data_IF_917845145922
#
_entry.id   IF_917845145922
#
_cell.length_a   1.000
_cell.length_b   1.000
_cell.length_c   1.000
_cell.angle_alpha   90.00
_cell.angle_beta   90.00
_cell.angle_gamma   90.00
#
_symmetry.space_group_name_H-M   'P 1'
#
loop_
_entity.id
_entity.type
_entity.pdbx_description
1 polymer ?
#
# COMPACT_ATOMS: atom_id res chain seq x y z
N UNK A 1 33.34 -26.01 -13.32
CA UNK A 1 32.95 -24.92 -12.45
C UNK A 1 31.72 -24.43 -13.35
N UNK A 2 30.19 -24.37 -13.57
CA UNK A 2 29.63 -23.64 -14.20
C UNK A 2 29.38 -22.42 -13.52
N UNK A 3 29.50 -21.14 -14.19
CA UNK A 3 29.68 -20.21 -13.45
C UNK A 3 28.04 -19.80 -13.48
N UNK A 4 27.26 -19.61 -12.88
CA UNK A 4 25.60 -19.03 -12.95
C UNK A 4 25.25 -18.15 -13.56
N UNK A 5 24.03 -18.12 -14.78
CA UNK A 5 23.77 -17.07 -15.64
C UNK A 5 23.96 -15.76 -14.73
N UNK A 6 23.71 -14.87 -15.34
CA UNK A 6 23.86 -13.24 -14.83
C UNK A 6 22.44 -13.36 -14.65
N UNK A 7 21.90 -12.66 -13.31
CA UNK A 7 20.70 -12.06 -13.30
C UNK A 7 19.59 -11.26 -14.20
N UNK A 8 18.67 -11.56 -14.40
CA UNK A 8 18.17 -10.79 -15.71
C UNK A 8 18.29 -9.07 -14.88
N UNK A 9 18.41 -7.95 -16.16
CA UNK A 9 18.57 -6.85 -15.32
C UNK A 9 17.01 -6.37 -15.00
N UNK A 10 16.68 -5.05 -14.36
CA UNK A 10 15.74 -4.77 -14.07
C UNK A 10 15.25 -4.39 -14.73
N UNK A 11 13.65 -4.28 -15.02
CA UNK A 11 13.29 -2.95 -16.02
C UNK A 11 11.67 -2.90 -15.77
N UNK A 12 11.48 -1.78 -16.34
CA UNK A 12 10.58 -1.58 -15.67
C UNK A 12 8.93 -1.90 -15.84
N UNK A 13 7.80 -2.20 -15.21
CA UNK A 13 6.41 -2.67 -15.32
C UNK A 13 5.82 -2.75 -16.70
N UNK A 14 6.19 -1.46 -17.55
CA UNK A 14 5.43 -0.88 -18.57
C UNK A 14 4.09 -0.51 -18.46
N UNK A 15 3.29 -0.08 -19.17
CA UNK A 15 2.26 0.65 -19.23
C UNK A 15 0.95 0.17 -19.12
N UNK A 16 0.83 -1.36 -19.08
CA UNK A 16 -0.29 -1.86 -19.24
C UNK A 16 -0.73 -2.51 -18.02
N UNK A 17 0.39 -2.40 -16.74
CA UNK A 17 -0.03 -2.45 -15.52
C UNK A 17 -1.20 -1.89 -14.99
N UNK A 18 -1.21 -0.29 -15.28
CA UNK A 18 -2.72 0.05 -14.45
C UNK A 18 -3.81 -0.24 -15.64
N UNK A 19 -3.85 -1.00 -16.53
CA UNK A 19 -4.77 -1.48 -17.48
C UNK A 19 -5.46 -3.03 -16.70
N UNK A 20 -4.44 -3.50 -16.54
CA UNK A 20 -4.54 -5.09 -16.33
C UNK A 20 -4.72 -5.82 -14.92
N UNK A 21 -4.18 -4.91 -14.04
CA UNK A 21 -3.98 -5.16 -12.69
C UNK A 21 -5.21 -4.48 -11.59
N UNK A 22 -5.62 -3.54 -11.80
CA UNK A 22 -6.83 -2.56 -11.08
C UNK A 22 -7.95 -3.45 -11.36
N UNK A 23 -8.88 -3.75 -10.25
CA UNK A 23 -9.92 -4.49 -10.36
C UNK A 23 -11.28 -4.02 -9.32
N UNK A 24 -12.10 -3.86 -9.68
CA UNK A 24 -13.44 -3.13 -9.14
C UNK A 24 -13.22 -3.68 -7.87
N UNK A 25 -13.64 -2.60 -6.50
CA UNK A 25 -13.13 -3.12 -5.17
C UNK A 25 -11.73 -3.21 -4.36
N UNK A 26 -10.59 -3.22 -5.16
CA UNK A 26 -9.61 -3.23 -4.62
C UNK A 26 -9.22 -2.61 -3.39
N UNK A 27 -9.83 -1.25 -3.46
CA UNK A 27 -9.71 -0.71 -2.16
C UNK A 27 -10.12 -1.42 -0.73
N UNK A 28 -11.36 -2.11 -1.22
CA UNK A 28 -12.29 -2.39 -0.18
C UNK A 28 -11.33 -3.64 0.84
N UNK A 29 -10.58 -3.44 1.64
CA UNK A 29 -9.99 -4.54 2.36
C UNK A 29 -11.20 -4.76 3.53
N UNK A 30 -11.79 -3.82 4.32
CA UNK A 30 -12.89 -4.05 5.46
C UNK A 30 -14.23 -4.68 4.62
N UNK A 31 -14.91 -5.36 5.32
CA UNK A 31 -16.33 -6.15 5.47
C UNK A 31 -16.88 -4.98 5.01
N UNK A 32 -18.09 -4.94 3.71
CA UNK A 32 -18.90 -3.55 3.17
C UNK A 32 -19.43 -3.81 4.27
N UNK A 33 -19.64 -2.36 4.91
CA UNK A 33 -20.77 -1.53 5.91
C UNK A 33 -20.33 -1.95 7.32
N UNK A 34 -19.12 -2.36 7.56
CA UNK A 34 -18.33 -2.56 8.69
C UNK A 34 -18.44 -1.06 9.32
N UNK A 35 -18.77 -0.92 10.70
CA UNK A 35 -19.24 0.33 11.22
C UNK A 35 -17.51 0.48 11.72
N UNK A 36 -16.54 -0.09 11.89
CA UNK A 36 -15.89 0.56 12.71
C UNK A 36 -14.25 0.82 11.31
N UNK A 37 -15.02 0.34 10.17
CA UNK A 37 -14.25 0.85 9.26
C UNK A 37 -13.51 2.31 8.68
N UNK A 38 -12.28 2.11 8.77
CA UNK A 38 -11.61 3.45 8.40
C UNK A 38 -11.07 3.67 7.01
N UNK A 39 -10.90 5.05 6.49
CA UNK A 39 -10.70 5.29 5.22
C UNK A 39 -8.91 5.76 5.67
N UNK A 40 -8.02 5.21 4.85
CA UNK A 40 -6.76 5.69 4.30
C UNK A 40 -6.55 5.95 2.90
N UNK A 41 -5.86 7.61 3.07
CA UNK A 41 -5.60 8.31 1.38
C UNK A 41 -4.71 8.88 1.47
N UNK A 42 -4.50 9.35 0.04
CA UNK A 42 -2.99 10.38 0.38
C UNK A 42 -2.91 10.39 -1.72
N UNK A 43 -1.92 11.02 -1.67
CA UNK A 43 -1.12 10.93 -3.29
C UNK A 43 0.05 10.30 -3.14
N UNK A 44 0.59 10.45 -4.72
CA UNK A 44 1.59 9.65 -4.49
C UNK A 44 2.03 10.75 -5.68
N UNK A 45 3.36 11.33 -5.43
CA UNK A 45 4.11 12.68 -5.70
C UNK A 45 5.33 12.23 -6.12
N UNK A 46 5.75 12.91 -7.29
CA UNK A 46 7.56 12.51 -7.86
C UNK A 46 8.22 13.44 -7.00
N UNK A 47 9.68 14.07 -7.54
CA UNK A 47 10.30 14.58 -6.57
C UNK A 47 10.36 16.04 -6.73
N UNK A 48 9.92 16.28 -7.64
CA UNK A 48 9.16 17.91 -7.85
C UNK A 48 7.90 18.04 -7.15
N UNK A 49 7.31 17.54 -6.39
CA UNK A 49 6.08 17.43 -5.91
C UNK A 49 4.90 17.33 -6.46
N UNK A 50 4.87 16.82 -8.02
CA UNK A 50 4.21 16.68 -8.77
C UNK A 50 3.19 15.25 -8.78
N UNK A 51 2.34 15.16 -8.91
CA UNK A 51 0.99 14.14 -8.67
C UNK A 51 1.37 13.27 -10.22
N UNK A 52 1.80 11.75 -9.27
CA UNK A 52 1.79 10.49 -10.27
C UNK A 52 0.34 9.69 -10.45
N UNK A 53 -0.04 10.39 -12.05
CA UNK A 53 -1.61 9.69 -12.11
C UNK A 53 -2.01 7.57 -12.29
N UNK A 54 -0.02 7.13 -12.80
CA UNK A 54 -0.93 6.29 -13.24
C UNK A 54 0.05 5.02 -11.86
N UNK A 55 0.40 5.66 -10.66
CA UNK A 55 1.00 4.82 -9.72
C UNK A 55 -0.23 3.63 -9.54
N UNK A 56 0.37 2.14 -9.28
CA UNK A 56 -0.52 1.14 -8.72
C UNK A 56 0.09 0.97 -7.08
N UNK A 57 -0.58 0.62 -6.27
CA UNK A 57 -0.50 0.42 -4.98
C UNK A 57 -0.85 -0.27 -4.18
N UNK A 58 0.00 -1.59 -4.17
CA UNK A 58 -0.20 -3.01 -3.41
C UNK A 58 -0.41 -2.85 -1.97
N UNK A 59 -1.17 -2.88 -1.06
CA UNK A 59 -1.91 -3.14 0.20
C UNK A 59 -1.47 -4.36 0.96
N UNK A 60 -0.88 -4.45 2.23
CA UNK A 60 -0.85 -5.94 2.91
C UNK A 60 -0.98 -5.11 3.93
N UNK A 61 -1.99 -5.85 5.16
CA UNK A 61 -2.48 -5.71 6.43
C UNK A 61 -2.35 -6.77 7.47
N UNK A 62 -2.18 -6.81 8.29
CA UNK A 62 -2.57 -8.03 9.17
C UNK A 62 -4.25 -8.01 10.06
N UNK A 63 -5.42 -8.85 10.02
CA UNK A 63 -6.16 -8.29 10.19
C UNK A 63 -6.14 -7.71 11.73
N UNK A 64 -7.40 -6.87 12.48
CA UNK A 64 -7.61 -6.39 13.68
C UNK A 64 -6.61 -7.68 14.99
N UNK A 65 -7.21 -9.37 14.32
CA UNK A 65 -6.96 -10.33 15.92
C UNK A 65 -5.38 -10.16 15.47
N UNK A 66 -4.62 -9.71 14.92
CA UNK A 66 -3.11 -10.57 13.99
C UNK A 66 -3.03 -11.53 13.17
N UNK A 67 -4.00 -11.70 12.62
CA UNK A 67 -3.99 -12.93 11.38
C UNK A 67 -3.32 -12.63 10.43
N UNK A 68 -2.55 -13.32 9.59
CA UNK A 68 -2.11 -12.69 8.71
C UNK A 68 -1.91 -13.15 7.04
N UNK A 69 -3.52 -14.74 7.48
CA UNK A 69 -3.57 -15.49 5.96
C UNK A 69 -4.35 -14.55 5.13
N UNK A 70 -4.87 -13.39 5.27
CA UNK A 70 -5.92 -12.89 4.63
C UNK A 70 -7.41 -13.82 4.20
N UNK A 71 -8.08 -13.56 3.73
CA UNK A 71 -9.28 -14.03 3.25
C UNK A 71 -9.22 -15.08 1.96
N UNK A 72 -8.80 -16.26 1.92
CA UNK A 72 -8.41 -17.08 0.47
C UNK A 72 -9.95 -17.07 0.02
N UNK A 73 -10.15 -17.05 -1.38
CA UNK A 73 -11.12 -17.29 -2.14
C UNK A 73 -12.23 -15.80 -2.00
N UNK A 74 -11.36 -15.11 -1.26
CA UNK A 74 -12.14 -13.17 -1.42
C UNK A 74 -12.15 -12.52 -2.53
N UNK A 75 -11.91 -12.81 -3.63
CA UNK A 75 -11.30 -12.58 -5.06
C UNK A 75 -12.58 -13.23 -5.68
N UNK A 76 -13.60 -12.34 -6.48
CA UNK A 76 -14.44 -13.10 -7.69
C UNK A 76 -14.21 -13.28 -8.80
N UNK A 77 -14.05 -14.94 -9.35
CA UNK A 77 -13.83 -14.61 -10.54
C UNK A 77 -14.83 -14.82 -11.93
N UNK A 78 -14.18 -14.41 -13.20
CA UNK A 78 -15.25 -14.55 -14.37
C UNK A 78 -15.02 -16.15 -14.57
N UNK A 79 -15.84 -17.02 -14.76
CA UNK A 79 -15.39 -18.88 -14.67
C UNK A 79 -14.94 -19.60 -16.15
N UNK A 80 -14.95 -17.90 -17.08
CA UNK A 80 -14.95 -18.12 -18.65
C UNK A 80 -13.78 -17.49 -18.31
N UNK A 81 -13.29 -16.22 -18.48
CA UNK A 81 -11.86 -15.80 -19.15
C UNK A 81 -10.70 -15.16 -18.00
N UNK A 82 -11.63 -15.96 -16.17
CA UNK A 82 -10.19 -16.27 -15.34
C UNK A 82 -10.35 -14.43 -14.32
N UNK A 83 -10.91 -13.30 -15.60
CA UNK A 83 -10.78 -12.20 -15.14
C UNK A 83 -11.25 -11.93 -13.38
N UNK A 84 -10.83 -11.10 -12.68
CA UNK A 84 -11.35 -10.51 -11.46
C UNK A 84 -12.59 -9.47 -11.82
N UNK A 85 -13.57 -10.43 -10.91
CA UNK A 85 -15.05 -9.14 -11.04
C UNK A 85 -15.03 -8.43 -10.00
N UNK A 86 -13.91 -8.42 -8.92
CA UNK A 86 -14.22 -7.89 -7.86
C UNK A 86 -14.17 -8.82 -6.65
N UNK A 87 -14.15 -8.25 -5.04
CA UNK A 87 -14.49 -9.20 -3.98
C UNK A 87 -16.09 -9.41 -3.54
N UNK A 88 -16.32 -10.35 -2.73
CA UNK A 88 -17.46 -10.60 -2.01
C UNK A 88 -17.92 -9.77 -0.95
N UNK A 89 -17.00 -9.10 -0.80
CA UNK A 89 -17.22 -8.26 0.98
C UNK A 89 -17.77 -8.46 1.87
N UNK A 90 -17.22 -9.72 2.20
CA UNK A 90 -18.37 -10.11 3.54
C UNK A 90 -16.61 -10.84 4.51
N UNK A 91 -15.74 -10.91 4.22
CA UNK A 91 -14.60 -11.38 5.26
C UNK A 91 -13.50 -9.95 4.92
N UNK A 92 -12.64 -9.29 6.26
CA UNK A 92 -11.64 -9.25 6.25
C UNK A 92 -10.46 -9.98 5.60
N UNK A 93 -10.22 -8.42 4.37
CA UNK A 93 -9.27 -9.78 2.97
C UNK A 93 -7.96 -9.17 3.41
N UNK A 94 -7.61 -8.43 4.07
CA UNK A 94 -6.28 -7.88 4.07
C UNK A 94 -5.24 -7.93 3.45
N UNK A 95 -5.47 -7.97 2.13
CA UNK A 95 -4.82 -7.31 0.83
C UNK A 95 -5.61 -6.45 -0.21
N UNK A 96 -5.68 -5.28 -0.28
CA UNK A 96 -5.90 -4.08 -1.49
C UNK A 96 -5.15 -3.77 -2.99
N UNK A 97 -5.32 -3.24 -3.70
CA UNK A 97 -4.73 -2.78 -4.97
C UNK A 97 -5.59 -1.64 -5.40
N UNK A 98 -5.43 -0.81 -5.34
CA UNK A 98 -5.16 0.93 -5.48
C UNK A 98 -4.45 1.66 -7.08
N UNK A 99 -5.31 1.86 -7.95
CA UNK A 99 -4.55 2.66 -9.01
C UNK A 99 -4.75 4.28 -8.45
N UNK A 100 -3.70 4.81 -8.76
CA UNK A 100 -4.11 6.65 -8.27
C UNK A 100 -4.74 7.16 -9.38
N UNK A 101 -5.79 8.40 -9.33
CA UNK A 101 -5.93 9.06 -10.40
C UNK A 101 -5.52 9.99 -10.89
N UNK A 102 -5.79 11.07 -11.84
CA UNK A 102 -5.29 11.96 -12.65
C UNK A 102 -4.87 13.19 -11.86
N UNK A 103 -4.55 13.49 -10.28
CA UNK A 103 -4.42 14.14 -9.29
C UNK A 103 -3.71 13.28 -8.59
N UNK A 104 -2.63 12.17 -9.10
CA UNK A 104 -2.15 11.36 -8.03
C UNK A 104 -2.66 10.87 -6.45
N UNK A 105 -4.34 11.31 -6.49
CA UNK A 105 -4.41 10.52 -5.30
C UNK A 105 -5.13 8.71 -5.00
N UNK A 106 -4.83 8.66 -4.10
CA UNK A 106 -5.37 7.20 -3.78
C UNK A 106 -6.13 6.88 -2.79
N UNK A 107 -6.97 5.99 -2.47
CA UNK A 107 -8.30 6.02 -1.22
C UNK A 107 -7.82 4.08 -1.35
N UNK A 108 -7.66 3.90 0.28
CA UNK A 108 -8.04 2.77 0.53
C UNK A 108 -9.16 2.35 1.94
N UNK A 109 -10.27 1.84 2.27
CA UNK A 109 -11.24 1.41 3.10
C UNK A 109 -10.90 0.06 4.21
N UNK A 110 -10.45 0.60 5.21
CA UNK A 110 -9.91 -1.20 5.61
C UNK A 110 -10.25 -0.84 7.67
N UNK A 111 -9.73 -1.82 8.27
CA UNK A 111 -9.95 -1.63 9.88
C UNK A 111 -8.36 -1.15 10.03
N UNK A 112 -8.74 -0.53 11.76
CA UNK A 112 -7.50 -0.25 12.28
C UNK A 112 -6.68 -1.93 12.71
N UNK A 113 -5.67 -1.50 12.03
CA UNK A 113 -4.77 -2.68 12.36
C UNK A 113 -4.45 -3.01 14.27
N UNK A 114 -3.66 -4.26 14.76
CA UNK A 114 -3.67 -4.26 16.00
C UNK A 114 -2.37 -3.27 16.18
N UNK A 115 -2.56 -3.16 17.77
CA UNK A 115 -1.28 -1.95 17.87
C UNK A 115 0.27 -3.23 18.03
N UNK A 116 0.24 -4.17 17.66
CA UNK A 116 1.44 -4.80 17.57
C UNK A 116 2.48 -4.89 15.83
N UNK A 117 1.65 -4.54 15.27
CA UNK A 117 1.55 -4.47 14.14
C UNK A 117 0.94 -3.48 13.14
N UNK A 118 0.87 -1.97 13.52
CA UNK A 118 0.29 -0.96 13.33
C UNK A 118 0.43 -0.30 11.89
N UNK A 119 0.61 -0.75 11.09
CA UNK A 119 0.51 -0.41 9.77
C UNK A 119 0.28 -1.31 8.95
N UNK A 120 0.11 -0.89 7.50
CA UNK A 120 -0.11 -0.89 6.08
C UNK A 120 1.23 -1.23 5.57
N UNK A 121 1.57 -2.34 5.02
CA UNK A 121 2.54 -3.01 3.97
C UNK A 121 2.43 -2.42 2.39
N UNK A 122 2.89 -1.56 1.82
CA UNK A 122 2.46 -1.35 0.41
C UNK A 122 3.93 -1.08 -0.20
N UNK A 123 3.27 -1.83 -1.34
CA UNK A 123 4.18 -2.14 -2.76
C UNK A 123 4.11 -0.71 -3.41
N UNK A 124 4.22 -0.08 -4.09
CA UNK A 124 4.43 0.80 -4.93
C UNK A 124 4.97 0.81 -6.23
N UNK A 125 4.48 0.22 -7.60
CA UNK A 125 4.50 0.44 -9.07
C UNK A 125 4.48 1.42 -9.36
N UNK A 126 5.48 2.52 -10.78
CA UNK A 126 4.69 3.81 -11.09
C UNK A 126 5.77 2.72 -12.13
N UNK A 127 5.30 4.46 -13.30
CA UNK A 127 6.15 4.27 -14.72
C UNK A 127 7.34 4.95 -14.44
N UNK A 128 8.53 4.55 -14.98
CA UNK A 128 9.90 5.01 -15.06
C UNK A 128 10.34 4.08 -13.69
N UNK A 129 9.90 3.88 -12.85
CA UNK A 129 10.55 2.94 -11.62
C UNK A 129 11.11 1.21 -12.47
N UNK A 130 12.63 1.28 -12.24
CA UNK A 130 13.08 0.29 -12.70
C UNK A 130 12.60 -1.57 -11.38
N UNK A 131 12.37 -0.99 -10.45
CA UNK A 131 11.63 -1.59 -9.08
C UNK A 131 10.79 -0.52 -8.45
N UNK A 132 9.59 -2.09 -8.10
CA UNK A 132 8.84 -1.36 -7.08
C UNK A 132 9.63 -1.73 -5.77
N UNK A 133 8.88 -0.27 -5.00
CA UNK A 133 9.23 0.44 -4.12
C UNK A 133 8.46 -0.25 -2.52
N UNK A 134 8.66 -0.50 -1.63
CA UNK A 134 8.58 -1.01 -0.62
C UNK A 134 8.18 -0.23 0.58
N UNK A 135 7.45 0.16 0.74
CA UNK A 135 7.15 0.98 2.38
C UNK A 135 6.29 0.86 3.42
N UNK A 136 5.80 1.30 4.15
CA UNK A 136 5.09 1.35 5.27
C UNK A 136 4.16 2.59 5.72
N UNK A 137 2.90 2.82 5.83
CA UNK A 137 1.92 3.64 6.77
C UNK A 137 1.69 3.44 8.01
N UNK A 138 2.17 3.94 9.23
CA UNK A 138 1.71 3.75 10.10
C UNK A 138 0.60 4.30 11.03
N UNK A 139 -0.41 3.44 10.86
CA UNK A 139 -1.56 4.38 11.82
C UNK A 139 -1.41 4.52 13.20
N UNK A 140 -1.77 5.46 14.04
CA UNK A 140 -1.70 5.79 15.25
C UNK A 140 -3.06 5.45 16.24
N UNK A 141 -2.84 3.97 16.47
CA UNK A 141 -3.68 3.13 16.74
C UNK A 141 -3.63 3.42 18.45
N UNK A 142 -4.53 3.33 19.32
CA UNK A 142 -4.39 3.55 20.26
C UNK A 142 -3.18 2.09 20.99
N UNK A 143 -2.48 2.77 22.47
CA UNK A 143 -1.52 1.96 22.50
C UNK A 143 -0.86 1.22 21.54
N UNK A 144 -0.22 1.97 20.57
CA UNK A 144 0.98 1.68 19.62
C UNK A 144 1.96 2.52 20.15
N UNK A 145 2.96 1.37 20.33
CA UNK A 145 5.08 1.80 20.13
C UNK A 145 5.54 1.66 19.08
N UNK A 146 6.35 2.79 18.63
CA UNK A 146 7.10 2.28 17.58
C UNK A 146 7.62 1.18 17.59
N UNK A 147 7.91 0.20 17.08
CA UNK A 147 8.70 -1.13 16.55
C UNK A 147 10.12 -0.59 15.87
N UNK A 148 10.96 -1.30 16.32
CA UNK A 148 12.48 -1.74 15.90
C UNK A 148 12.75 -0.77 14.55
N UNK A 149 12.27 -0.89 13.42
CA UNK A 149 12.34 0.05 12.06
C UNK A 149 11.98 1.71 12.21
N UNK A 150 10.93 1.91 13.23
CA UNK A 150 10.90 3.50 13.22
C UNK A 150 11.75 4.03 14.37
N UNK A 151 12.53 3.02 15.59
CA UNK A 151 13.02 3.55 16.46
C UNK A 151 14.49 3.72 15.71
N UNK A 152 15.04 3.07 14.83
CA UNK A 152 16.04 2.79 13.83
C UNK A 152 16.08 4.07 13.04
N UNK A 153 15.11 5.11 12.98
CA UNK A 153 15.02 5.95 12.22
C UNK A 153 15.72 7.54 13.18
N UNK A 154 16.06 8.23 11.85
CA UNK A 154 16.12 9.92 12.46
C UNK A 154 14.66 10.31 12.48
N UNK A 155 14.46 11.21 13.69
CA UNK A 155 12.67 11.96 13.85
C UNK A 155 12.04 12.22 12.56
N UNK A 156 12.65 13.03 11.37
CA UNK A 156 12.48 13.38 10.36
C UNK A 156 11.88 12.28 9.22
N UNK A 157 12.79 11.28 9.34
CA UNK A 157 12.51 10.01 8.52
C UNK A 157 11.22 9.38 8.72
N UNK A 158 11.28 9.56 9.98
CA UNK A 158 9.97 8.59 11.11
C UNK A 158 8.78 9.33 10.55
N UNK A 159 8.58 10.28 10.53
CA UNK A 159 7.60 11.00 10.14
C UNK A 159 6.57 10.95 8.82
N UNK A 160 7.52 10.74 7.69
CA UNK A 160 7.56 10.21 6.58
C UNK A 160 6.63 8.86 6.49
N UNK A 161 6.28 7.94 7.33
CA UNK A 161 5.84 7.00 7.80
C UNK A 161 4.67 6.62 8.72
N UNK A 162 4.37 7.64 9.07
CA UNK A 162 3.30 7.51 10.24
C UNK A 162 2.52 8.62 9.43
N UNK A 163 0.72 7.96 9.15
CA UNK A 163 -0.20 8.26 8.96
C UNK A 163 -0.77 9.52 10.07
N UNK A 164 -0.84 10.83 9.26
CA UNK A 164 -2.03 11.76 9.83
C UNK A 164 -3.62 11.33 10.26
N UNK A 165 -3.67 11.74 11.40
CA UNK A 165 -5.37 11.26 11.66
C UNK A 165 -6.11 12.61 11.43
N UNK A 166 -6.35 12.92 9.85
CA UNK A 166 -7.23 14.76 9.32
C UNK A 166 -8.18 14.53 10.73
N UNK A 167 -9.30 13.60 10.64
CA UNK A 167 -10.87 13.09 11.60
C UNK A 167 -10.45 12.24 11.92
N UNK A 168 -11.61 11.78 12.98
CA UNK A 168 -11.83 10.36 13.24
C UNK A 168 -12.37 9.55 12.22
N UNK A 169 -11.24 8.51 12.32
CA UNK A 169 -11.59 7.26 11.06
C UNK A 169 -11.17 7.61 10.02
N UNK A 170 -9.89 9.25 9.91
CA UNK A 170 -10.17 9.10 8.14
C UNK A 170 -8.10 9.44 8.87
N UNK A 171 -7.13 8.49 8.14
CA UNK A 171 -5.96 8.95 8.33
C UNK A 171 -5.47 9.39 6.50
N UNK A 172 -4.60 10.66 6.52
CA UNK A 172 -4.00 10.85 5.40
C UNK A 172 -2.59 9.88 5.49
N UNK A 173 -2.03 9.82 4.21
CA UNK A 173 -0.51 9.02 4.16
C UNK A 173 -0.13 9.79 2.72
N UNK A 174 0.64 10.71 2.39
CA UNK A 174 1.27 10.80 1.31
C UNK A 174 2.66 10.07 0.95
N UNK A 175 2.88 9.85 -0.26
CA UNK A 175 4.14 8.97 -0.36
C UNK A 175 4.48 9.57 -1.86
N UNK A 176 5.86 10.68 -1.48
CA UNK A 176 6.91 10.99 -1.88
C UNK A 176 7.85 9.86 -2.66
N UNK A 177 7.88 9.62 -4.02
CA UNK A 177 9.05 8.78 -4.49
C UNK A 177 10.02 8.90 -4.55
N UNK A 178 10.57 10.21 -4.49
CA UNK A 178 12.14 11.03 -4.43
C UNK A 178 11.57 12.34 -3.78
N UNK A 179 13.02 12.84 -3.50
CA UNK A 179 13.14 14.06 -2.59
C UNK A 179 13.98 14.57 -2.08
N UNK A 180 14.38 15.16 -0.92
CA UNK A 180 15.12 16.22 0.29
C UNK A 180 15.27 14.60 1.25
N UNK A 181 15.70 14.50 2.26
CA UNK A 181 16.12 13.85 3.04
C UNK A 181 15.26 13.94 3.99
N UNK A 182 14.32 14.96 3.85
CA UNK A 182 13.19 14.68 5.08
C UNK A 182 11.61 15.51 4.06
N UNK A 183 11.89 14.94 2.87
CA UNK A 183 10.47 14.77 2.52
C UNK A 183 10.37 13.14 1.63
N UNK A 184 11.32 12.83 0.87
CA UNK A 184 11.24 11.61 0.09
C UNK A 184 10.64 10.78 1.45
N UNK A 185 9.90 10.07 0.97
CA UNK A 185 9.24 8.41 1.79
C UNK A 185 9.87 7.53 2.05
N UNK A 186 10.26 7.17 3.05
CA UNK A 186 11.71 6.14 3.53
C UNK A 186 10.69 4.73 2.94
N UNK A 187 11.63 3.90 1.66
CA UNK A 187 11.16 2.93 1.46
C UNK A 187 12.41 1.83 1.81
N UNK A 188 12.45 0.70 1.87
CA UNK A 188 12.83 -0.69 2.35
C UNK A 188 13.24 -1.52 1.26
N UNK A 189 14.56 -1.87 1.72
CA UNK A 189 15.27 -2.48 1.05
C UNK A 189 15.34 -4.11 1.40
N UNK A 190 15.23 -5.17 0.72
CA UNK A 190 15.06 -6.24 1.28
C UNK A 190 15.98 -7.33 0.66
N UNK A 191 17.56 -6.61 0.62
CA UNK A 191 18.63 -7.68 0.08
C UNK A 191 18.71 -8.68 1.31
#
# INVERSE_FOLDING_TARGET
MTVPPLPTPSQTVGPFYGYALPFTGGGEIAPAGHPDAVTVHGRVLDGDGSPVPDALLDFWQAAPDGSRTGAPGSLRRDPVTGAVLGRHGVDFTGFGRVATDADGHWALRTLLPRHDTPYLSICVFARGLLHHLYTRAYLPVPGYEPDALLVSLPAERRATLVADEERSGVYGFDIRLQGGTTEETVFLDFH
#
